data_IF_744396467392
#
_entry.id   IF_744396467392
#
_cell.length_a   1.000
_cell.length_b   1.000
_cell.length_c   1.000
_cell.angle_alpha   90.00
_cell.angle_beta   90.00
_cell.angle_gamma   90.00
#
_symmetry.space_group_name_H-M   'P 1'
#
loop_
_entity.id
_entity.type
_entity.pdbx_description
1 polymer ?
#
# COMPACT_ATOMS: atom_id res chain seq x y z
N UNK A 1 16.93 6.18 15.74
CA UNK A 1 17.78 7.03 14.76
C UNK A 1 17.49 8.26 15.11
N UNK A 2 19.12 8.72 15.89
CA UNK A 2 19.50 9.68 15.90
C UNK A 2 19.59 10.49 14.16
N UNK A 3 18.83 11.32 13.61
CA UNK A 3 19.31 11.95 12.34
C UNK A 3 20.02 13.49 12.86
N UNK A 4 21.25 13.58 11.99
CA UNK A 4 22.23 14.45 12.44
C UNK A 4 21.41 16.09 12.36
N UNK A 5 20.53 16.05 12.10
CA UNK A 5 19.54 17.24 12.09
C UNK A 5 18.35 17.26 13.01
N UNK A 6 17.90 17.89 14.06
CA UNK A 6 16.52 17.70 14.93
C UNK A 6 15.88 18.44 14.24
N UNK A 7 16.14 18.76 12.98
CA UNK A 7 14.73 19.28 11.91
C UNK A 7 14.24 18.18 11.31
N UNK A 8 15.00 16.55 11.36
CA UNK A 8 14.54 15.90 10.03
C UNK A 8 13.55 14.78 11.78
N UNK A 9 13.14 14.98 12.32
CA UNK A 9 12.22 14.26 13.40
C UNK A 9 10.67 13.84 12.83
N UNK A 10 11.20 12.86 12.14
CA UNK A 10 9.64 12.12 11.95
C UNK A 10 8.90 11.30 13.11
N UNK A 11 7.49 11.49 12.99
CA UNK A 11 6.54 11.15 13.91
C UNK A 11 5.39 10.56 12.77
N UNK A 12 5.67 9.20 13.01
CA UNK A 12 4.13 8.59 12.52
C UNK A 12 3.73 7.49 13.62
N UNK A 13 2.56 7.59 13.59
CA UNK A 13 1.48 7.06 14.11
C UNK A 13 1.38 5.66 13.46
N UNK A 14 2.45 4.77 13.66
CA UNK A 14 1.94 3.28 12.69
C UNK A 14 0.77 2.48 13.15
N UNK A 15 0.52 2.84 13.90
CA UNK A 15 -0.99 2.36 14.37
C UNK A 15 -1.63 2.68 15.40
N UNK A 16 -3.02 2.50 15.46
CA UNK A 16 -3.73 3.04 16.44
C UNK A 16 -5.57 1.93 15.85
N UNK A 17 -6.20 1.80 16.42
CA UNK A 17 -7.24 0.80 16.38
C UNK A 17 -7.96 0.16 17.63
N UNK A 18 -9.15 0.62 17.58
CA UNK A 18 -10.33 -0.43 18.84
C UNK A 18 -10.02 -2.29 17.90
N UNK A 19 -10.50 -2.99 18.98
CA UNK A 19 -11.25 -4.28 18.64
C UNK A 19 -12.03 -4.98 19.42
N UNK A 20 -13.13 -5.57 18.58
CA UNK A 20 -14.08 -5.76 19.31
C UNK A 20 -14.23 -7.69 18.84
N UNK A 21 -13.66 -8.08 20.19
CA UNK A 21 -14.10 -9.57 20.01
C UNK A 21 -15.20 -9.94 20.05
N UNK A 22 -15.37 -11.30 19.68
CA UNK A 22 -16.97 -11.59 19.21
C UNK A 22 -16.43 -13.28 19.18
N UNK A 23 -17.72 -14.30 19.64
CA UNK A 23 -17.55 -15.63 19.45
C UNK A 23 -17.14 -16.53 18.54
N UNK A 24 -17.42 -15.36 17.02
CA UNK A 24 -16.68 -16.38 16.11
C UNK A 24 -15.58 -15.74 15.87
N UNK A 25 -14.89 -14.87 16.31
CA UNK A 25 -13.31 -13.87 15.91
C UNK A 25 -13.46 -12.48 15.98
N UNK A 26 -12.82 -11.79 15.30
CA UNK A 26 -12.49 -10.31 16.00
C UNK A 26 -12.65 -9.46 14.97
N UNK A 27 -13.63 -8.12 14.76
CA UNK A 27 -13.56 -7.24 14.33
C UNK A 27 -12.63 -5.68 14.24
N UNK A 28 -11.52 -5.05 13.55
CA UNK A 28 -10.91 -3.80 14.82
C UNK A 28 -11.35 -2.90 12.73
N UNK A 29 -11.00 -1.35 13.88
CA UNK A 29 -11.14 -0.60 12.92
C UNK A 29 -10.33 0.51 13.63
N UNK A 30 -9.62 1.26 12.61
CA UNK A 30 -9.06 2.09 12.76
C UNK A 30 -7.37 2.23 12.42
N UNK A 31 -6.14 2.94 12.43
CA UNK A 31 -5.28 2.58 11.46
C UNK A 31 -4.50 1.34 12.07
N UNK A 32 -4.37 0.24 11.14
CA UNK A 32 -3.72 -0.91 11.36
C UNK A 32 -3.01 -1.27 10.18
N UNK A 33 -2.06 -1.93 10.69
CA UNK A 33 -1.24 -2.97 9.63
C UNK A 33 -1.70 -4.20 9.70
N UNK A 34 -2.14 -5.22 8.23
CA UNK A 34 -2.90 -6.29 8.08
C UNK A 34 -1.89 -7.04 7.05
N UNK A 35 -1.73 -8.37 7.45
CA UNK A 35 -0.93 -9.48 6.97
C UNK A 35 -1.51 -10.59 6.30
N UNK A 36 -1.38 -10.43 5.17
CA UNK A 36 -2.25 -11.44 4.42
C UNK A 36 -0.86 -12.97 3.74
N UNK A 37 -1.53 -14.18 4.17
CA UNK A 37 -0.96 -14.85 3.47
C UNK A 37 -0.14 -16.04 4.84
N UNK A 38 0.66 -16.48 4.15
CA UNK A 38 1.58 -17.68 4.96
C UNK A 38 3.12 -17.35 5.01
N UNK A 39 3.78 -16.42 4.44
CA UNK A 39 4.81 -15.91 4.61
C UNK A 39 5.12 -14.72 5.12
N UNK A 40 6.30 -14.77 6.36
CA UNK A 40 5.89 -13.75 7.60
C UNK A 40 6.59 -12.56 7.13
N UNK A 41 7.34 -12.15 5.85
CA UNK A 41 7.76 -11.46 5.01
C UNK A 41 6.90 -10.74 3.74
N UNK A 42 7.53 -11.23 2.66
CA UNK A 42 6.82 -10.86 1.44
C UNK A 42 5.84 -11.46 0.83
N UNK A 43 4.78 -12.16 1.72
CA UNK A 43 3.42 -12.45 0.75
C UNK A 43 3.14 -11.95 -0.30
N UNK A 44 3.09 -12.13 -1.77
CA UNK A 44 2.64 -11.80 -2.57
C UNK A 44 1.05 -11.09 -2.68
N UNK A 45 0.47 -12.35 -1.93
CA UNK A 45 -0.74 -12.20 -1.84
C UNK A 45 -1.44 -10.65 -0.59
N UNK A 46 -0.49 -10.28 -0.25
CA UNK A 46 -0.62 -9.10 0.76
C UNK A 46 -0.94 -7.75 0.15
N UNK A 47 -1.50 -7.50 -0.37
CA UNK A 47 -1.78 -6.16 -0.52
C UNK A 47 -2.54 -5.12 0.04
N UNK A 48 -3.34 -5.60 1.30
CA UNK A 48 -3.38 -4.65 2.45
C UNK A 48 -2.85 -3.01 2.59
N UNK A 49 -1.80 -3.43 2.53
CA UNK A 49 -0.91 -2.06 2.89
C UNK A 49 -0.07 -1.71 1.99
N UNK A 50 0.50 -0.17 2.60
CA UNK A 50 1.22 0.33 1.47
C UNK A 50 3.08 0.17 2.17
N UNK A 51 3.71 0.26 1.40
CA UNK A 51 5.32 0.18 2.28
C UNK A 51 5.90 1.49 2.68
N UNK A 52 6.87 1.44 3.34
CA UNK A 52 7.48 2.64 3.47
C UNK A 52 8.88 2.34 3.30
N UNK A 53 8.94 2.57 1.92
CA UNK A 53 10.67 2.21 1.35
C UNK A 53 12.03 2.99 2.56
N UNK A 54 11.55 3.96 3.04
CA UNK A 54 13.02 3.97 4.22
C UNK A 54 13.40 3.38 4.86
N UNK A 55 12.59 1.86 5.45
CA UNK A 55 12.42 0.62 5.82
C UNK A 55 12.74 -0.66 5.13
N UNK A 56 13.40 -0.08 3.71
CA UNK A 56 13.65 -1.28 2.89
C UNK A 56 14.00 -2.50 3.62
N UNK A 57 15.08 -2.56 4.08
CA UNK A 57 16.11 -3.68 4.95
C UNK A 57 15.07 -4.01 6.44
N UNK A 58 14.47 -3.11 6.59
CA UNK A 58 13.41 -3.81 7.63
C UNK A 58 12.99 -4.79 7.13
N UNK A 59 12.27 -6.36 8.27
CA UNK A 59 11.75 -7.20 8.01
C UNK A 59 10.39 -6.91 8.37
N UNK A 60 9.45 -8.33 7.80
CA UNK A 60 8.10 -8.42 8.23
C UNK A 60 6.98 -6.75 8.32
N UNK A 61 6.18 -6.61 9.49
CA UNK A 61 5.84 -5.64 9.52
C UNK A 61 6.45 -4.12 9.38
N UNK A 62 7.40 -3.78 9.97
CA UNK A 62 8.05 -2.68 10.39
C UNK A 62 8.39 -1.91 8.85
N UNK A 63 8.25 -2.26 7.67
CA UNK A 63 8.30 -1.49 6.97
C UNK A 63 6.81 -1.36 5.94
N UNK A 64 6.05 -1.59 6.60
CA UNK A 64 4.23 -1.51 6.49
C UNK A 64 3.56 -0.28 7.00
N UNK A 65 2.78 0.58 6.49
CA UNK A 65 2.27 1.80 6.86
C UNK A 65 0.78 1.00 6.80
N UNK A 66 0.69 1.47 8.10
CA UNK A 66 -0.52 1.25 8.45
C UNK A 66 -1.75 1.82 7.64
N UNK A 67 -2.91 1.40 7.35
CA UNK A 67 -4.00 1.50 6.67
C UNK A 67 -5.34 1.89 7.15
N UNK A 68 -6.32 2.95 7.48
CA UNK A 68 -7.25 3.56 7.81
C UNK A 68 -8.19 2.70 7.38
N UNK A 69 -8.72 1.51 8.44
CA UNK A 69 -9.62 0.06 7.81
C UNK A 69 -10.64 -0.09 8.85
N UNK A 70 -11.35 -0.82 7.99
CA UNK A 70 -12.71 -1.57 9.03
C UNK A 70 -11.79 -3.19 8.42
N UNK A 71 -11.60 -4.07 9.56
CA UNK A 71 -11.37 -5.29 9.31
C UNK A 71 -12.17 -6.24 9.78
N UNK A 72 -11.81 -7.23 9.94
CA UNK A 72 -13.56 -8.84 10.58
C UNK A 72 -12.39 -10.30 9.74
N UNK A 73 -11.58 -10.71 11.18
CA UNK A 73 -11.58 -12.11 10.78
C UNK A 73 -12.30 -13.26 11.83
N UNK A 74 -12.47 -13.95 10.86
CA UNK A 74 -13.78 -14.89 11.39
C UNK A 74 -12.74 -16.30 11.76
N UNK A 75 -13.24 -17.17 12.55
CA UNK A 75 -12.41 -18.52 13.06
C UNK A 75 -13.45 -19.87 13.06
N UNK A 76 -13.56 -20.85 12.02
CA UNK A 76 -14.33 -21.78 12.14
C UNK A 76 -13.74 -23.40 11.94
N UNK A 77 -13.53 -23.68 13.31
CA UNK A 77 -12.37 -25.12 12.91
C UNK A 77 -10.93 -24.58 12.19
N UNK A 78 -10.92 -25.39 11.16
CA UNK A 78 -9.52 -25.10 10.61
C UNK A 78 -9.69 -23.55 9.25
N UNK A 79 -10.74 -23.76 9.46
CA UNK A 79 -10.76 -22.45 8.57
C UNK A 79 -10.67 -21.02 8.69
N UNK A 80 -9.97 -19.96 8.55
CA UNK A 80 -9.82 -18.40 8.80
C UNK A 80 -10.50 -17.81 7.76
N UNK A 81 -11.36 -16.76 7.63
CA UNK A 81 -11.79 -16.01 6.75
C UNK A 81 -11.02 -14.49 7.31
N UNK A 82 -10.73 -13.71 6.51
CA UNK A 82 -10.37 -12.04 6.81
C UNK A 82 -11.13 -11.36 5.55
N UNK A 83 -11.49 -10.44 6.02
CA UNK A 83 -12.01 -9.22 5.36
C UNK A 83 -11.50 -7.82 5.88
N UNK A 84 -11.07 -6.82 4.71
CA UNK A 84 -10.62 -5.68 5.26
C UNK A 84 -10.90 -4.60 3.92
N UNK A 85 -11.72 -3.44 5.08
CA UNK A 85 -12.47 -2.24 3.70
C UNK A 85 -11.44 -0.95 4.00
N UNK A 86 -10.99 0.15 3.51
CA UNK A 86 -10.36 0.97 3.56
C UNK A 86 -11.41 2.00 2.96
N UNK A 87 -11.76 3.46 3.40
CA UNK A 87 -12.46 4.39 2.48
C UNK A 87 -10.81 5.27 1.79
N UNK A 88 -9.93 4.49 2.27
CA UNK A 88 -8.97 5.83 1.86
C UNK A 88 -7.62 5.23 0.89
N UNK A 89 -7.07 5.39 -0.01
CA UNK A 89 -5.70 4.61 -0.81
C UNK A 89 -4.92 5.50 0.15
N UNK A 90 -4.26 4.29 0.62
CA UNK A 90 -2.69 5.06 1.22
C UNK A 90 -1.33 4.55 -0.10
N UNK A 91 -0.68 5.37 -0.10
CA UNK A 91 0.37 5.23 -0.76
C UNK A 91 1.60 4.82 -0.56
N UNK A 92 2.61 4.08 -1.43
CA UNK A 92 3.90 3.79 -0.63
C UNK A 92 4.61 5.09 -0.23
N UNK A 93 5.60 5.48 0.66
CA UNK A 93 6.14 6.13 0.95
C UNK A 93 7.71 5.79 -0.01
N UNK A 94 8.11 6.85 -0.64
CA UNK A 94 9.29 6.67 -1.39
C UNK A 94 10.24 7.80 -0.33
N UNK A 95 11.21 6.96 -0.57
CA UNK A 95 12.55 8.17 0.23
C UNK A 95 12.79 9.38 -0.66
N UNK A 96 12.87 10.63 0.12
CA UNK A 96 13.03 12.15 -0.54
C UNK A 96 14.44 11.90 -0.54
N UNK A 97 15.21 12.43 -2.24
CA UNK A 97 16.66 12.81 -2.42
C UNK A 97 17.14 14.02 -1.14
N UNK A 98 16.49 14.20 -0.13
CA UNK A 98 17.42 14.73 1.36
C UNK A 98 17.75 14.12 2.01
N UNK A 99 16.94 12.74 1.98
CA UNK A 99 17.32 11.85 3.29
C UNK A 99 18.80 11.13 3.05
N UNK A 100 19.06 10.67 4.06
CA UNK A 100 20.57 9.51 3.65
C UNK A 100 20.49 8.57 3.48
N UNK A 101 19.68 8.00 2.17
CA UNK A 101 19.51 6.67 1.65
C UNK A 101 20.07 6.44 0.51
N UNK A 102 20.39 5.28 0.71
CA UNK A 102 21.70 4.56 -0.36
C UNK A 102 21.81 5.03 -1.49
N UNK A 103 19.92 4.69 -2.01
CA UNK A 103 19.71 4.99 -3.41
C UNK A 103 19.00 6.00 -3.67
N UNK A 104 19.36 6.68 -4.65
CA UNK A 104 18.97 7.73 -4.91
C UNK A 104 18.15 7.87 -6.01
N UNK A 105 16.63 8.33 -5.48
CA UNK A 105 14.64 7.70 -6.39
C UNK A 105 15.19 8.58 -7.43
N UNK A 106 14.44 8.25 -8.88
CA UNK A 106 14.14 8.83 -10.03
C UNK A 106 13.30 10.33 -8.99
N UNK A 107 13.15 11.46 -9.41
CA UNK A 107 12.57 12.96 -8.94
C UNK A 107 11.04 12.59 -8.79
N UNK A 108 10.59 12.62 -7.52
CA UNK A 108 9.31 12.25 -7.18
C UNK A 108 8.11 13.51 -8.17
N UNK A 109 7.24 13.14 -9.04
CA UNK A 109 6.61 13.93 -9.77
C UNK A 109 5.94 14.98 -8.79
N UNK A 110 5.80 15.94 -8.71
CA UNK A 110 5.01 17.48 -8.12
C UNK A 110 3.23 16.75 -7.98
N UNK A 111 2.88 17.26 -6.90
CA UNK A 111 1.90 16.78 -6.72
C UNK A 111 0.25 17.40 -7.41
N UNK A 112 0.83 18.12 -8.46
CA UNK A 112 -0.44 18.81 -9.76
C UNK A 112 -0.33 17.94 -10.49
N UNK A 113 0.69 16.93 -10.74
CA UNK A 113 0.82 15.87 -12.26
C UNK A 113 0.30 14.85 -12.43
N UNK A 114 -0.74 14.53 -11.02
CA UNK A 114 -1.43 13.80 -10.55
C UNK A 114 -2.86 13.91 -10.63
N UNK A 115 -3.61 13.02 -10.92
CA UNK A 115 -4.92 12.60 -11.44
C UNK A 115 -5.55 12.29 -10.21
N UNK A 116 -6.80 13.17 -10.03
CA UNK A 116 -7.82 12.97 -8.60
C UNK A 116 -7.88 11.28 -8.55
N UNK A 117 -7.55 10.45 -7.80
CA UNK A 117 -8.84 9.86 -7.70
C UNK A 117 -10.34 9.85 -6.53
N UNK A 118 -10.75 9.59 -7.85
CA UNK A 118 -12.46 10.08 -7.50
C UNK A 118 -13.17 9.32 -6.38
N UNK A 119 -12.74 7.84 -6.29
CA UNK A 119 -13.13 6.80 -5.38
C UNK A 119 -11.99 6.06 -4.72
N UNK A 120 -11.35 6.76 -3.68
CA UNK A 120 -10.12 5.63 -3.25
C UNK A 120 -10.62 4.79 -2.45
N UNK A 121 -11.93 4.37 -2.54
CA UNK A 121 -12.35 3.00 -1.37
C UNK A 121 -11.34 1.58 -1.95
N UNK A 122 -11.12 1.12 -1.17
CA UNK A 122 -10.37 -0.07 -1.09
C UNK A 122 -10.69 -1.23 -0.60
N UNK A 123 -11.04 -2.24 -0.82
CA UNK A 123 -11.59 -3.49 0.03
C UNK A 123 -10.79 -5.17 -0.66
N UNK A 124 -10.98 -5.65 0.07
CA UNK A 124 -10.54 -7.01 0.11
C UNK A 124 -10.70 -8.26 1.18
N UNK A 125 -10.00 -9.55 0.87
CA UNK A 125 -10.49 -10.20 1.68
C UNK A 125 -9.13 -11.45 1.41
N UNK A 126 -9.44 -12.64 2.35
CA UNK A 126 -8.76 -13.82 2.22
C UNK A 126 -9.27 -14.93 3.11
N UNK A 127 -9.36 -16.25 2.31
CA UNK A 127 -9.82 -17.33 2.79
C UNK A 127 -8.32 -18.45 2.73
N UNK A 128 -8.35 -19.12 3.91
CA UNK A 128 -6.96 -19.79 4.95
C UNK A 128 -7.46 -20.96 5.45
N UNK A 129 -7.48 -21.90 4.43
CA UNK A 129 -7.53 -23.86 5.24
C UNK A 129 -6.12 -24.18 5.98
N UNK A 130 -6.15 -24.54 7.52
CA UNK A 130 -4.90 -25.13 7.91
C UNK A 130 -5.16 -26.86 8.08
N UNK A 131 -4.47 -27.14 7.56
CA UNK A 131 -4.06 -28.75 7.81
C UNK A 131 -2.74 -29.26 8.59
N UNK A 132 -3.00 -30.81 8.91
CA UNK A 132 -2.10 -31.08 9.64
C UNK A 132 -0.53 -30.94 8.56
N UNK A 133 -1.04 -31.42 7.00
CA UNK A 133 0.08 -31.11 6.15
C UNK A 133 0.21 -29.87 5.60
N UNK A 134 -0.57 -29.09 5.70
CA UNK A 134 -0.16 -27.97 4.41
C UNK A 134 -0.98 -26.72 4.47
N UNK A 135 -0.85 -25.57 4.75
CA UNK A 135 -1.79 -24.35 5.33
C UNK A 135 -1.91 -24.09 3.44
N UNK A 136 -3.38 -23.90 3.06
CA UNK A 136 -3.81 -23.03 1.84
C UNK A 136 -4.66 -22.13 2.14
N UNK A 137 -4.13 -21.03 1.13
CA UNK A 137 -5.53 -19.77 1.06
C UNK A 137 -5.18 -18.93 -0.52
N UNK A 138 -6.40 -18.57 -0.02
CA UNK A 138 -6.45 -17.52 -1.72
C UNK A 138 -7.28 -15.87 -1.10
N UNK A 139 -6.73 -15.16 -1.81
CA UNK A 139 -7.10 -13.62 -1.74
C UNK A 139 -7.45 -13.33 -2.67
N UNK A 140 -8.65 -12.23 -2.48
CA UNK A 140 -8.51 -11.21 -3.44
C UNK A 140 -8.90 -9.79 -2.69
N UNK A 141 -8.32 -8.99 -4.10
CA UNK A 141 -8.04 -7.27 -3.22
C UNK A 141 -8.33 -6.68 -4.81
N UNK A 142 -8.78 -5.50 -4.27
CA UNK A 142 -9.69 -4.28 -5.26
C UNK A 142 -9.40 -3.39 -4.86
N UNK A 143 -8.50 -2.61 -5.24
CA UNK A 143 -7.74 -1.20 -4.89
C UNK A 143 -6.68 -0.34 -5.71
N UNK A 144 -5.93 -0.02 -5.30
CA UNK A 144 -5.15 1.06 -5.95
C UNK A 144 -3.96 0.30 -6.46
N UNK A 145 -2.70 0.80 -7.51
CA UNK A 145 -1.51 0.56 -6.76
C UNK A 145 -1.37 1.46 -6.00
N UNK A 146 0.22 1.06 -5.29
CA UNK A 146 0.60 2.04 -4.63
C UNK A 146 1.90 2.89 -4.59
N UNK A 147 2.82 2.20 -6.45
CA UNK A 147 2.96 3.56 -6.77
C UNK A 147 2.23 4.14 -8.32
N UNK A 148 2.65 5.38 -8.14
CA UNK A 148 2.25 5.94 -9.46
C UNK A 148 2.42 5.07 -10.61
N UNK A 149 2.31 5.40 -11.58
CA UNK A 149 1.98 5.21 -13.34
C UNK A 149 1.91 6.05 -14.19
N UNK A 150 2.66 6.19 -15.20
CA UNK A 150 2.47 7.02 -16.24
C UNK A 150 1.31 7.25 -16.85
N UNK A 151 0.02 8.13 -16.90
CA UNK A 151 -1.21 8.21 -17.21
C UNK A 151 -1.28 8.23 -19.23
N UNK A 152 0.08 10.14 -19.26
CA UNK A 152 -0.53 10.39 -20.42
C UNK A 152 0.74 11.41 -20.41
N UNK A 153 0.61 11.95 -21.55
CA UNK A 153 1.36 13.29 -21.85
C UNK A 153 0.78 14.40 -22.35
N UNK A 154 0.88 15.44 -22.06
CA UNK A 154 -0.20 17.17 -22.04
C UNK A 154 1.32 17.73 -23.05
N UNK A 155 0.53 17.93 -23.97
CA UNK A 155 1.71 18.90 -25.21
C UNK A 155 0.49 20.39 -25.03
N UNK A 156 1.66 21.59 -24.35
CA UNK A 156 1.06 22.89 -24.02
C UNK A 156 2.32 23.16 -25.60
N UNK A 157 1.36 24.21 -26.32
CA UNK A 157 1.56 25.10 -27.59
C UNK A 157 1.89 26.19 -26.73
N UNK A 158 2.73 27.23 -26.08
CA UNK A 158 2.91 28.87 -26.14
C UNK A 158 2.26 29.88 -26.85
N UNK A 159 0.70 30.29 -27.00
CA UNK A 159 0.37 31.29 -28.04
C UNK A 159 1.43 32.57 -27.80
N UNK A 160 2.36 32.86 -29.10
CA UNK A 160 3.33 34.04 -29.08
C UNK A 160 4.59 34.17 -29.23
N UNK A 161 4.99 32.58 -28.97
CA UNK A 161 6.07 31.77 -29.16
C UNK A 161 6.33 30.72 -30.41
N UNK A 162 5.91 31.36 -31.59
CA UNK A 162 5.71 30.45 -32.68
C UNK A 162 7.00 30.53 -33.20
N UNK A 163 8.11 30.66 -32.98
CA UNK A 163 9.43 31.14 -33.68
C UNK A 163 10.53 29.91 -32.81
N UNK A 164 10.32 29.80 -31.82
CA UNK A 164 11.58 28.59 -31.47
C UNK A 164 10.63 26.77 -31.42
N UNK A 165 9.39 27.09 -31.45
CA UNK A 165 8.93 25.81 -31.94
C UNK A 165 9.00 24.52 -30.96
N UNK A 166 9.58 24.24 -30.02
CA UNK A 166 9.65 23.41 -28.67
C UNK A 166 8.13 23.33 -28.31
N UNK A 167 7.61 22.12 -28.16
CA UNK A 167 6.37 21.97 -27.13
C UNK A 167 7.03 22.32 -26.10
N UNK A 168 6.39 22.43 -24.95
CA UNK A 168 6.83 21.93 -23.82
C UNK A 168 5.62 20.84 -23.26
N UNK A 169 6.47 19.80 -23.04
CA UNK A 169 5.71 18.41 -22.15
C UNK A 169 5.41 18.68 -21.19
N UNK A 170 4.45 18.08 -20.80
CA UNK A 170 3.98 18.10 -19.48
C UNK A 170 3.54 16.21 -19.27
N UNK A 171 4.18 15.74 -18.13
CA UNK A 171 3.20 14.27 -17.60
C UNK A 171 2.47 14.05 -17.06
N UNK A 172 1.63 13.73 -16.87
CA UNK A 172 0.53 12.99 -15.70
C UNK A 172 0.79 11.18 -15.49
N UNK A 173 0.27 11.37 -14.25
CA UNK A 173 0.34 10.66 -13.48
C UNK A 173 -0.88 10.01 -12.93
N UNK A 174 -0.65 8.66 -12.53
CA UNK A 174 -2.08 8.23 -11.61
C UNK A 174 -1.42 7.22 -11.46
N UNK A 175 -2.83 6.63 -10.11
CA UNK A 175 -2.65 5.03 -9.74
C UNK A 175 -3.95 4.76 -10.03
N UNK A 176 -3.43 3.51 -10.77
CA UNK A 176 -4.58 2.31 -11.82
C UNK A 176 -5.00 2.04 -10.76
N UNK A 177 -6.62 1.95 -10.76
CA UNK A 177 -7.20 0.97 -10.25
C UNK A 177 -6.76 -0.75 -10.74
N UNK A 178 -6.76 -1.26 -10.00
CA UNK A 178 -6.13 -2.64 -10.07
C UNK A 178 -6.95 -4.12 -8.71
N UNK A 179 -7.17 -5.01 -9.76
CA UNK A 179 -7.99 -6.29 -9.16
C UNK A 179 -6.93 -7.13 -8.56
N UNK A 180 -6.28 -7.53 -7.82
CA UNK A 180 -5.76 -8.90 -7.51
C UNK A 180 -6.32 -9.69 -7.33
N UNK A 181 -5.93 -11.35 -7.79
CA UNK A 181 -6.14 -12.40 -7.34
C UNK A 181 -5.34 -12.95 -6.61
N UNK A 182 -5.13 -13.90 -5.39
CA UNK A 182 -3.88 -14.70 -4.93
C UNK A 182 -4.30 -15.71 -5.08
N UNK A 183 -3.22 -16.80 -4.79
CA UNK A 183 -3.52 -18.25 -3.81
C UNK A 183 -1.76 -18.27 -3.74
N UNK A 184 -1.75 -19.01 -2.37
CA UNK A 184 -0.29 -19.60 -1.73
C UNK A 184 -0.54 -20.93 -1.16
N UNK A 185 0.04 -21.20 -0.54
CA UNK A 185 0.60 -22.19 0.52
C UNK A 185 1.73 -22.66 1.02
N UNK A 186 1.67 -23.00 2.63
CA UNK A 186 2.82 -23.55 2.79
C UNK A 186 2.73 -25.53 3.77
N UNK A 187 4.04 -25.90 3.38
CA UNK A 187 3.49 -27.21 3.90
C UNK A 187 4.49 -27.25 5.28
N UNK A 188 4.12 -28.42 6.11
CA UNK A 188 4.27 -28.34 7.52
C UNK A 188 5.43 -29.17 7.80
#
# INVERSE_FOLDING_TARGET
YLMDNPQDFLFDLREFYLTWFTSFGEIRMGKQIQTWGFVDENSPIDNSCAYDYNFLFESGTDRKIGTNSISMDMYYKNLKFGFTASPFHQINRLPSSKADFPIELPVIPSDYLFLDISSPNEFGGYLQLSTDIADIGISYFSGYDRIFNLSGINLFYTPGLVDTGEPVVDTVFTYRKTDVIGAGGAMN
#
